data_IF_676020703366
#
_entry.id   IF_676020703366
#
_cell.length_a   1.000
_cell.length_b   1.000
_cell.length_c   1.000
_cell.angle_alpha   90.00
_cell.angle_beta   90.00
_cell.angle_gamma   90.00
#
_symmetry.space_group_name_H-M   'P 1'
#
loop_
_entity.id
_entity.type
_entity.pdbx_description
1 polymer ?
#
# COMPACT_ATOMS: atom_id res chain seq x y z
N UNK A 1 12.86 -22.07 -14.51
CA UNK A 1 12.96 -21.58 -13.05
C UNK A 1 11.88 -20.29 -13.91
N UNK A 2 12.50 -19.66 -14.82
CA UNK A 2 12.39 -18.46 -15.50
C UNK A 2 10.61 -18.89 -15.81
N UNK A 3 10.38 -19.76 -16.86
CA UNK A 3 9.15 -19.98 -17.36
C UNK A 3 7.71 -20.05 -16.03
N UNK A 4 8.13 -20.35 -14.91
CA UNK A 4 7.00 -20.38 -13.60
C UNK A 4 6.94 -18.35 -13.02
N UNK A 5 8.26 -18.04 -13.67
CA UNK A 5 7.76 -16.75 -12.84
C UNK A 5 7.32 -15.59 -13.74
N UNK A 6 7.51 -15.87 -15.16
CA UNK A 6 6.97 -15.23 -16.43
C UNK A 6 5.36 -14.50 -16.26
N UNK A 7 4.39 -15.44 -16.08
CA UNK A 7 3.48 -14.96 -15.60
C UNK A 7 3.07 -14.00 -14.52
N UNK A 8 3.91 -13.86 -13.54
CA UNK A 8 4.08 -12.49 -12.37
C UNK A 8 4.82 -11.24 -12.83
N UNK A 9 6.02 -11.81 -13.68
CA UNK A 9 6.66 -10.80 -14.30
C UNK A 9 5.75 -9.66 -15.10
N UNK A 10 5.09 -10.24 -15.66
CA UNK A 10 4.31 -10.06 -17.01
C UNK A 10 2.82 -9.00 -16.50
N UNK A 11 2.25 -9.16 -14.84
CA UNK A 11 1.38 -8.86 -14.27
C UNK A 11 2.01 -7.48 -13.89
N UNK A 12 3.30 -7.56 -13.17
CA UNK A 12 4.01 -6.78 -12.81
C UNK A 12 4.48 -5.40 -13.56
N UNK A 13 5.03 -5.83 -14.60
CA UNK A 13 5.28 -4.74 -15.98
C UNK A 13 3.76 -4.64 -15.99
N UNK A 14 2.74 -5.27 -16.28
CA UNK A 14 1.30 -4.36 -16.22
C UNK A 14 1.02 -3.41 -15.68
N UNK A 15 0.87 -3.65 -14.17
CA UNK A 15 0.80 -2.29 -13.09
C UNK A 15 1.58 -1.72 -13.07
N UNK A 16 3.10 -1.77 -13.90
CA UNK A 16 3.93 -1.03 -13.68
C UNK A 16 3.93 0.26 -15.37
N UNK A 17 3.58 -0.24 -16.41
CA UNK A 17 3.35 0.31 -17.58
C UNK A 17 2.23 1.20 -17.70
N UNK A 18 1.10 0.80 -16.65
CA UNK A 18 -0.65 1.62 -16.91
C UNK A 18 -1.09 0.47 -18.03
N UNK A 19 -0.73 -0.13 -18.44
CA UNK A 19 -1.33 -1.17 -19.70
C UNK A 19 -2.52 -2.41 -18.92
N UNK A 20 -3.10 -2.19 -18.08
CA UNK A 20 -3.90 -3.07 -17.44
C UNK A 20 -4.73 -3.88 -17.99
N UNK A 21 -5.07 -4.33 -18.97
CA UNK A 21 -6.01 -5.17 -19.93
C UNK A 21 -6.12 -6.93 -19.14
N UNK A 22 -4.67 -6.97 -18.65
CA UNK A 22 -4.29 -8.05 -18.12
C UNK A 22 -4.15 -8.81 -16.23
N UNK A 23 -4.85 -8.08 -15.92
CA UNK A 23 -5.43 -7.42 -14.60
C UNK A 23 -6.56 -8.96 -14.22
N UNK A 24 -6.30 -10.22 -13.53
CA UNK A 24 -7.31 -11.12 -13.20
C UNK A 24 -8.80 -10.93 -12.21
N UNK A 25 -8.51 -9.50 -12.07
CA UNK A 25 -9.44 -8.57 -11.00
C UNK A 25 -9.99 -7.26 -11.08
N UNK A 26 -11.11 -7.21 -11.64
CA UNK A 26 -12.13 -5.61 -12.16
C UNK A 26 -11.62 -4.57 -11.25
N UNK A 27 -11.69 -4.76 -9.63
CA UNK A 27 -11.61 -4.00 -8.75
C UNK A 27 -10.41 -3.44 -8.51
N UNK A 28 -9.20 -4.26 -8.95
CA UNK A 28 -7.59 -4.09 -8.48
C UNK A 28 -7.36 -2.80 -10.15
N UNK A 29 -7.93 -3.14 -11.32
CA UNK A 29 -7.82 -1.95 -12.31
C UNK A 29 -8.22 -0.72 -12.01
N UNK A 30 -9.43 -1.38 -11.14
CA UNK A 30 -10.24 0.15 -10.81
C UNK A 30 -9.59 1.15 -10.14
N UNK A 31 -8.78 0.66 -9.06
CA UNK A 31 -7.92 0.57 -7.72
C UNK A 31 -6.93 1.88 -8.02
N UNK A 32 -5.89 0.90 -9.26
CA UNK A 32 -4.77 1.50 -10.22
C UNK A 32 -4.94 2.30 -10.89
N UNK A 33 -5.92 2.54 -11.56
CA UNK A 33 -6.28 3.66 -12.50
C UNK A 33 -6.78 4.77 -11.48
N UNK A 34 -7.67 4.52 -11.22
CA UNK A 34 -7.65 5.99 -9.95
C UNK A 34 -6.54 6.59 -9.36
N UNK A 35 -5.68 5.70 -8.43
CA UNK A 35 -4.42 6.28 -8.18
C UNK A 35 -3.46 6.93 -9.19
N UNK A 36 -3.39 6.22 -10.80
CA UNK A 36 -2.78 6.84 -11.13
C UNK A 36 -3.67 8.48 -11.69
N UNK A 37 -4.65 8.61 -12.04
CA UNK A 37 -5.44 9.59 -12.12
C UNK A 37 -4.96 10.83 -11.10
N UNK A 38 -4.81 10.36 -9.85
CA UNK A 38 -4.92 10.93 -8.72
C UNK A 38 -3.63 12.04 -8.77
N UNK A 39 -2.69 11.05 -9.02
CA UNK A 39 -0.84 11.10 -9.46
C UNK A 39 -0.86 12.24 -10.14
N UNK A 40 -1.90 11.90 -11.32
CA UNK A 40 -1.33 12.80 -12.33
C UNK A 40 -2.21 14.13 -12.83
N UNK A 41 -3.29 13.99 -11.81
CA UNK A 41 -3.57 15.52 -12.04
C UNK A 41 -4.66 15.88 -10.97
N UNK A 42 -4.37 17.57 -10.97
CA UNK A 42 -4.60 18.00 -9.26
C UNK A 42 -6.09 18.30 -9.68
N UNK A 43 -6.78 18.21 -10.76
CA UNK A 43 -8.18 18.66 -11.03
C UNK A 43 -8.77 18.12 -12.30
N UNK A 44 -9.77 17.07 -12.02
CA UNK A 44 -10.31 16.19 -13.28
C UNK A 44 -11.94 16.47 -13.52
N UNK A 45 -12.40 16.31 -14.50
CA UNK A 45 -13.90 16.41 -14.83
C UNK A 45 -14.17 14.94 -14.95
N UNK A 46 -15.54 14.59 -14.41
CA UNK A 46 -16.37 13.27 -14.24
C UNK A 46 -16.18 12.65 -15.66
N UNK A 47 -16.82 13.80 -16.69
CA UNK A 47 -16.66 12.31 -18.20
C UNK A 47 -15.15 11.71 -18.62
N UNK A 48 -14.05 12.53 -18.11
CA UNK A 48 -12.70 12.30 -18.58
C UNK A 48 -12.35 10.99 -17.47
N UNK A 49 -12.77 11.11 -16.29
CA UNK A 49 -12.71 9.96 -15.42
C UNK A 49 -13.04 8.97 -15.75
N UNK A 50 -14.63 8.40 -16.76
CA UNK A 50 -15.33 7.54 -16.79
C UNK A 50 -14.21 6.74 -17.97
N UNK A 51 -13.98 7.96 -18.91
CA UNK A 51 -13.72 7.73 -20.20
C UNK A 51 -12.15 6.80 -20.22
N UNK A 52 -11.55 7.61 -19.38
CA UNK A 52 -9.95 6.73 -18.39
C UNK A 52 -10.35 5.50 -17.93
N UNK A 53 -11.36 5.46 -17.17
CA UNK A 53 -11.30 3.72 -16.23
C UNK A 53 -12.42 3.19 -17.77
N UNK A 54 -12.59 3.54 -18.72
CA UNK A 54 -13.00 2.83 -19.72
C UNK A 54 -14.26 1.96 -19.28
N UNK A 55 -15.49 2.87 -18.92
CA UNK A 55 -16.38 2.55 -18.23
C UNK A 55 -17.89 2.19 -19.49
N UNK A 56 -18.05 1.04 -19.93
CA UNK A 56 -18.98 0.94 -20.79
C UNK A 56 -20.62 0.89 -20.68
N UNK A 57 -20.66 1.95 -19.36
CA UNK A 57 -22.41 1.87 -19.14
C UNK A 57 -23.29 2.71 -19.81
N UNK A 58 -24.50 2.59 -19.99
CA UNK A 58 -25.68 3.41 -20.35
C UNK A 58 -25.49 4.79 -19.95
N UNK A 59 -24.76 4.67 -18.40
CA UNK A 59 -24.86 6.84 -17.75
C UNK A 59 -23.18 6.57 -17.19
N UNK A 60 -22.67 6.64 -17.82
CA UNK A 60 -21.31 6.78 -17.29
C UNK A 60 -20.41 7.69 -16.39
N UNK A 61 -21.52 8.56 -16.43
CA UNK A 61 -20.79 10.02 -15.43
C UNK A 61 -21.61 9.00 -14.22
N UNK A 62 -22.77 8.54 -13.43
CA UNK A 62 -23.45 8.45 -12.59
C UNK A 62 -21.85 7.01 -11.70
N UNK A 63 -21.91 5.99 -12.68
CA UNK A 63 -21.27 5.16 -12.47
C UNK A 63 -19.94 5.47 -11.34
N UNK A 64 -19.59 6.48 -12.51
CA UNK A 64 -18.56 7.57 -12.12
C UNK A 64 -17.77 8.05 -10.84
N UNK A 65 -19.30 8.90 -10.65
CA UNK A 65 -19.43 9.29 -9.10
C UNK A 65 -19.31 8.32 -7.99
N UNK A 66 -20.13 7.22 -8.23
CA UNK A 66 -20.47 5.98 -7.44
C UNK A 66 -18.39 5.39 -6.76
N UNK A 67 -18.37 5.20 -7.98
CA UNK A 67 -16.77 4.52 -7.93
C UNK A 67 -15.87 5.68 -7.28
N UNK A 68 -15.82 6.83 -7.76
CA UNK A 68 -15.03 8.18 -6.86
C UNK A 68 -15.37 7.78 -5.30
N UNK A 69 -16.76 8.22 -5.07
CA UNK A 69 -17.43 8.78 -3.87
C UNK A 69 -16.67 7.47 -2.69
N UNK A 70 -16.84 5.61 -3.41
CA UNK A 70 -16.74 4.61 -2.71
C UNK A 70 -14.76 5.05 -2.68
N UNK A 71 -14.16 5.53 -3.32
CA UNK A 71 -12.43 5.74 -3.32
C UNK A 71 -12.43 6.43 -2.10
N UNK A 72 -12.91 7.24 -2.05
CA UNK A 72 -12.58 8.53 -1.14
C UNK A 72 -13.08 8.22 0.24
N UNK A 73 -14.19 7.42 0.40
CA UNK A 73 -14.56 6.51 1.95
C UNK A 73 -13.49 5.60 2.02
N UNK A 74 -13.03 4.66 1.32
CA UNK A 74 -11.72 4.40 1.53
C UNK A 74 -10.30 4.80 2.41
N UNK A 75 -10.14 5.31 1.13
CA UNK A 75 -8.84 6.02 2.46
C UNK A 75 -8.31 7.47 0.94
N UNK A 76 -7.86 8.73 2.19
CA UNK A 76 -7.06 9.66 1.92
C UNK A 76 -7.26 10.65 0.00
N UNK A 77 -8.54 10.73 -0.17
CA UNK A 77 -8.52 11.93 -1.29
C UNK A 77 -9.32 13.11 -0.70
N UNK A 78 -9.32 14.19 -0.84
CA UNK A 78 -10.04 15.54 -0.37
C UNK A 78 -11.57 15.08 -0.72
N UNK A 79 -12.73 15.45 -0.48
CA UNK A 79 -14.50 15.51 -0.29
C UNK A 79 -14.38 16.49 -2.40
N UNK A 80 -15.28 15.74 -2.51
CA UNK A 80 -15.68 16.48 -4.25
C UNK A 80 -16.42 17.69 -3.62
N UNK A 81 -16.26 18.47 -4.72
CA UNK A 81 -16.77 19.81 -4.64
C UNK A 81 -17.31 19.89 -5.87
N UNK A 82 -18.72 19.93 -5.26
CA UNK A 82 -19.67 20.18 -6.82
C UNK A 82 -20.19 19.40 -7.82
N UNK A 83 -21.51 19.09 -7.91
CA UNK A 83 -22.26 18.28 -8.90
C UNK A 83 -21.47 18.34 -10.29
N UNK A 84 -20.52 19.03 -10.45
CA UNK A 84 -20.01 18.52 -11.96
C UNK A 84 -18.19 18.71 -11.97
N UNK A 85 -17.87 18.88 -11.00
CA UNK A 85 -16.19 18.61 -11.05
C UNK A 85 -15.62 17.87 -9.89
N UNK A 86 -14.54 17.14 -10.10
CA UNK A 86 -13.97 16.45 -8.98
C UNK A 86 -12.56 16.94 -8.78
N UNK A 87 -12.60 18.09 -7.69
CA UNK A 87 -11.50 18.38 -7.19
C UNK A 87 -10.52 17.44 -6.57
N UNK A 88 -9.23 17.14 -6.67
CA UNK A 88 -8.68 16.41 -6.46
C UNK A 88 -7.39 17.18 -5.95
N UNK A 89 -7.62 17.43 -4.53
CA UNK A 89 -6.77 18.52 -3.50
C UNK A 89 -6.12 16.65 -3.02
N UNK A 90 -4.89 16.44 -4.08
CA UNK A 90 -3.74 15.87 -3.35
C UNK A 90 -3.35 16.54 -2.35
N UNK A 91 -3.32 15.89 -1.17
CA UNK A 91 -2.42 16.32 0.02
C UNK A 91 -0.49 15.64 -0.26
N UNK A 92 -0.55 15.74 -1.66
CA UNK A 92 0.47 14.92 -1.60
C UNK A 92 2.05 15.47 -2.62
N UNK A 93 1.68 16.95 -2.78
CA UNK A 93 2.70 17.57 -2.42
C UNK A 93 2.65 18.78 -1.36
N UNK A 94 2.91 18.08 -0.37
CA UNK A 94 3.41 18.72 0.99
C UNK A 94 5.12 18.52 1.45
N UNK A 95 5.64 18.85 1.73
CA UNK A 95 6.65 18.64 2.34
C UNK A 95 6.18 17.55 3.46
N UNK A 96 7.10 16.34 3.09
CA UNK A 96 6.97 15.08 3.84
C UNK A 96 7.40 15.47 5.57
N UNK A 97 8.41 16.35 5.21
CA UNK A 97 9.34 16.68 6.93
C UNK A 97 9.01 17.38 7.92
N UNK A 98 7.53 17.76 7.02
CA UNK A 98 6.75 18.90 8.05
C UNK A 98 5.65 18.14 8.91
N UNK A 99 5.42 16.44 8.29
CA UNK A 99 4.33 15.65 9.43
C UNK A 99 5.21 14.73 10.11
N UNK A 100 4.46 14.17 11.47
CA UNK A 100 5.13 13.04 11.60
C UNK A 100 5.60 11.71 11.25
N UNK A 101 4.90 11.71 10.02
CA UNK A 101 5.30 10.15 8.92
C UNK A 101 6.86 9.82 9.27
N UNK A 102 8.28 10.73 9.05
CA UNK A 102 9.23 10.35 8.98
C UNK A 102 9.44 9.78 10.48
N UNK A 103 8.93 10.49 11.25
CA UNK A 103 9.19 9.78 12.64
C UNK A 103 8.68 8.16 13.01
N UNK A 104 7.14 8.29 12.61
CA UNK A 104 6.92 7.14 12.53
C UNK A 104 7.49 5.84 11.63
N UNK A 105 7.83 6.49 10.74
CA UNK A 105 9.03 5.21 9.87
C UNK A 105 10.20 5.02 10.21
N UNK A 106 10.84 6.33 11.35
CA UNK A 106 11.99 5.92 11.92
C UNK A 106 11.88 4.99 13.20
N UNK A 107 10.91 5.12 14.35
CA UNK A 107 9.93 4.55 15.33
C UNK A 107 9.72 2.76 14.63
N UNK A 108 9.57 3.18 13.90
CA UNK A 108 9.26 0.85 12.93
C UNK A 108 10.93 0.25 13.06
N UNK A 109 11.50 1.17 12.20
CA UNK A 109 13.04 0.91 12.05
C UNK A 109 13.79 0.70 13.28
N UNK A 110 13.84 1.49 14.33
CA UNK A 110 14.61 1.16 15.80
C UNK A 110 13.81 0.15 16.70
N UNK A 111 12.83 0.02 16.49
CA UNK A 111 11.69 -0.99 17.43
C UNK A 111 12.78 -2.41 16.66
N UNK A 112 12.59 -2.21 15.18
CA UNK A 112 13.66 -4.14 15.04
C UNK A 112 14.63 -3.88 14.91
N UNK A 113 15.46 -3.10 15.11
CA UNK A 113 16.45 -3.36 15.20
C UNK A 113 16.53 -3.67 16.67
N UNK A 114 16.27 -3.13 17.93
CA UNK A 114 15.69 -3.60 18.99
C UNK A 114 15.50 -4.92 19.10
N UNK A 115 14.30 -5.33 18.25
CA UNK A 115 14.20 -6.73 18.40
C UNK A 115 15.25 -7.58 18.10
N UNK A 116 16.02 -7.33 17.21
CA UNK A 116 16.80 -8.59 16.78
C UNK A 116 18.13 -8.37 17.59
N UNK A 117 18.64 -7.04 18.13
CA UNK A 117 19.21 -6.92 19.06
C UNK A 117 19.32 -8.16 20.57
N UNK A 118 17.40 -8.01 20.67
CA UNK A 118 17.57 -8.72 21.92
C UNK A 118 16.94 -10.28 21.89
N UNK A 119 16.86 -11.00 20.64
CA UNK A 119 17.28 -11.65 20.28
C UNK A 119 18.28 -12.31 20.18
N UNK A 120 19.44 -11.53 19.76
CA UNK A 120 21.08 -12.12 19.64
C UNK A 120 21.69 -11.78 20.85
N UNK A 121 21.60 -10.90 21.92
CA UNK A 121 21.40 -10.82 23.26
C UNK A 121 21.20 -12.21 23.96
N UNK A 122 20.27 -12.80 23.85
CA UNK A 122 18.91 -13.80 24.58
C UNK A 122 20.05 -14.85 23.90
N UNK A 123 20.57 -14.96 22.76
CA UNK A 123 21.75 -16.43 22.51
C UNK A 123 22.49 -16.36 23.39
N UNK A 124 23.40 -14.95 23.80
CA UNK A 124 24.84 -14.93 24.94
C UNK A 124 24.73 -15.81 25.82
N UNK A 125 22.91 -15.85 26.54
CA UNK A 125 22.60 -16.53 27.99
C UNK A 125 22.24 -17.44 27.38
N UNK A 126 22.75 -18.75 27.49
CA UNK A 126 22.00 -20.24 27.69
C UNK A 126 21.05 -20.51 28.44
N UNK A 127 19.95 -20.87 27.86
CA UNK A 127 17.96 -21.01 28.68
C UNK A 127 18.14 -21.19 29.86
N UNK A 128 18.16 -20.19 31.14
CA UNK A 128 18.07 -20.91 32.30
C UNK A 128 17.77 -22.60 32.72
N UNK A 129 16.98 -23.22 31.73
CA UNK A 129 16.97 -24.56 31.80
C UNK A 129 18.44 -25.63 31.70
N UNK A 130 19.03 -25.07 30.52
CA UNK A 130 20.51 -25.82 30.49
C UNK A 130 21.66 -25.03 31.85
N UNK A 131 21.60 -24.00 32.28
CA UNK A 131 21.92 -23.36 33.40
C UNK A 131 21.47 -24.95 34.54
N UNK A 132 20.33 -24.44 35.16
CA UNK A 132 19.80 -25.70 36.17
C UNK A 132 20.14 -27.49 35.71
N UNK A 133 19.89 -27.99 34.55
CA UNK A 133 20.22 -29.00 34.38
C UNK A 133 21.70 -29.31 34.75
N UNK A 134 23.22 -28.67 34.23
CA UNK A 134 24.47 -28.53 34.37
C UNK A 134 24.24 -28.01 36.36
N UNK A 135 23.67 -27.31 36.66
CA UNK A 135 23.92 -27.39 38.55
C UNK A 135 23.05 -28.79 39.09
N UNK A 136 22.19 -29.21 38.74
CA UNK A 136 21.31 -30.57 39.04
C UNK A 136 22.32 -31.92 38.75
N UNK A 137 23.35 -31.63 38.07
CA UNK A 137 24.46 -32.47 37.61
C UNK A 137 26.02 -32.20 38.01
N UNK A 138 25.94 -31.17 38.43
CA UNK A 138 27.05 -30.87 39.70
C UNK A 138 27.31 -31.10 40.55
N UNK A 139 25.99 -30.92 41.81
CA UNK A 139 25.37 -31.25 42.94
C UNK A 139 25.01 -32.83 43.15
N UNK A 140 25.15 -33.58 42.21
CA UNK A 140 24.98 -35.11 41.77
C UNK A 140 26.81 -35.72 42.08
N UNK A 141 27.78 -35.00 42.42
CA UNK A 141 28.67 -35.68 42.37
C UNK A 141 29.45 -35.46 43.65
#
# INVERSE_FOLDING_TARGET
MEKALRPYCELTNAVRIRDLELMNSGSDIIRTRLRNISISYSRIYLPDVAQKLRLNSANPVADGESIVAKAIETEQSTRPSTTRMVVWSQRTTGDIYSINEPQISLNSMIAFCLNIHNEAVALRFPPTRTRRKRMRRRGAR
#
